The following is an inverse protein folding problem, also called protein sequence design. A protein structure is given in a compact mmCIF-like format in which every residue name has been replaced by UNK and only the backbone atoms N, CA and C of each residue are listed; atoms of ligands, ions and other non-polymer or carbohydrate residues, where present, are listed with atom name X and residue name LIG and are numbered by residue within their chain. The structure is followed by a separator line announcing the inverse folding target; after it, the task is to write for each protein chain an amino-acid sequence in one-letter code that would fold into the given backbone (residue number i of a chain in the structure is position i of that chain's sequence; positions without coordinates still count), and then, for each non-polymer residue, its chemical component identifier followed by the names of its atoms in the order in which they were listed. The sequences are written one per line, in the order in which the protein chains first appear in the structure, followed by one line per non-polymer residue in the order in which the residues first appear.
data_IF_090287654789
#
_entry.id   IF_090287654789
#
_cell.length_a   1.000
_cell.length_b   1.000
_cell.length_c   1.000
_cell.angle_alpha   90.00
_cell.angle_beta   90.00
_cell.angle_gamma   90.00
#
_symmetry.space_group_name_H-M   'P 1'
#
loop_
_entity.id
_entity.type
_entity.pdbx_description
1 polymer ?
#
# COMPACT_ATOMS: atom_id res chain seq x y z
N UNK A 1 -3.18 -37.44 7.72
CA UNK A 1 -2.62 -36.06 7.23
C UNK A 1 -2.74 -36.31 5.60
N UNK A 2 -3.06 -37.07 4.71
CA UNK A 2 -3.12 -37.29 3.11
C UNK A 2 -5.01 -36.26 2.78
N UNK A 3 -5.57 -35.89 3.74
CA UNK A 3 -6.92 -35.31 3.72
C UNK A 3 -6.32 -34.00 3.42
N UNK A 4 -5.62 -33.35 4.65
CA UNK A 4 -5.36 -32.16 4.64
C UNK A 4 -4.36 -31.40 3.72
N UNK A 5 -3.49 -32.48 2.92
CA UNK A 5 -3.13 -32.31 1.66
C UNK A 5 -3.62 -31.86 0.71
N UNK A 6 -4.70 -32.66 0.31
CA UNK A 6 -5.73 -32.26 -1.02
C UNK A 6 -6.79 -30.96 -0.57
N UNK A 7 -7.08 -31.06 0.89
CA UNK A 7 -7.69 -29.80 0.77
C UNK A 7 -6.77 -28.46 0.80
N UNK A 8 -6.17 -28.16 0.82
CA UNK A 8 -4.92 -27.26 1.03
C UNK A 8 -4.72 -27.10 -0.41
N UNK A 9 -4.82 -27.93 -1.35
CA UNK A 9 -4.18 -27.93 -2.84
C UNK A 9 -5.47 -27.45 -3.69
N UNK A 10 -7.10 -28.13 -3.09
CA UNK A 10 -7.84 -27.63 -3.13
C UNK A 10 -8.19 -26.07 -3.07
N UNK A 11 -8.08 -25.59 -2.24
CA UNK A 11 -8.11 -24.03 -1.49
C UNK A 11 -7.13 -23.22 -2.25
N UNK A 12 -5.91 -23.59 -2.55
CA UNK A 12 -5.46 -23.02 -3.66
C UNK A 12 -5.72 -23.23 -5.42
N UNK A 13 -6.36 -23.94 -5.78
CA UNK A 13 -7.09 -23.83 -6.90
C UNK A 13 -8.12 -22.73 -6.76
N UNK A 14 -8.99 -22.98 -5.29
CA UNK A 14 -10.44 -21.84 -5.83
C UNK A 14 -9.51 -20.42 -5.79
N UNK A 15 -8.57 -20.13 -4.88
CA UNK A 15 -8.00 -18.83 -5.53
C UNK A 15 -6.80 -18.62 -6.37
N UNK A 16 -6.37 -19.53 -6.73
CA UNK A 16 -5.60 -19.06 -8.21
C UNK A 16 -6.64 -19.11 -9.49
N UNK A 17 -7.34 -20.06 -9.76
CA UNK A 17 -7.77 -20.52 -10.84
C UNK A 17 -8.85 -18.99 -11.79
N UNK A 18 -9.13 -18.53 -10.99
CA UNK A 18 -9.85 -17.38 -11.79
C UNK A 18 -8.79 -16.71 -11.96
N UNK A 19 -7.50 -16.07 -11.44
CA UNK A 19 -7.05 -15.57 -11.82
C UNK A 19 -5.64 -15.81 -13.00
N UNK A 20 -5.47 -17.25 -12.67
CA UNK A 20 -4.65 -17.47 -13.99
C UNK A 20 -5.58 -18.19 -14.92
N UNK A 21 -7.11 -17.98 -15.09
CA UNK A 21 -7.94 -18.04 -16.18
C UNK A 21 -7.80 -16.71 -16.66
N UNK A 22 -8.04 -15.25 -16.13
CA UNK A 22 -8.00 -14.38 -16.34
C UNK A 22 -6.32 -13.82 -17.46
N UNK A 23 -5.50 -14.32 -16.87
CA UNK A 23 -4.31 -14.06 -17.35
C UNK A 23 -4.29 -14.90 -18.58
N UNK A 24 -4.68 -16.01 -18.32
CA UNK A 24 -4.82 -17.11 -19.90
C UNK A 24 -5.36 -16.29 -20.84
N UNK A 25 -6.43 -16.43 -20.97
CA UNK A 25 -7.61 -15.25 -21.86
C UNK A 25 -6.71 -14.06 -22.16
N UNK A 26 -6.75 -13.28 -21.19
CA UNK A 26 -6.08 -11.67 -21.89
C UNK A 26 -4.93 -11.95 -22.19
N UNK A 27 -3.92 -12.90 -22.34
CA UNK A 27 -2.80 -12.88 -23.54
C UNK A 27 -3.25 -14.12 -24.52
N UNK A 28 -4.33 -14.72 -24.32
CA UNK A 28 -4.32 -15.66 -25.67
C UNK A 28 -5.68 -15.56 -26.41
N UNK A 29 -6.60 -16.20 -25.79
CA UNK A 29 -8.14 -16.11 -26.96
C UNK A 29 -8.69 -15.03 -26.71
N UNK A 30 -8.74 -14.09 -26.18
CA UNK A 30 -9.26 -12.75 -25.46
C UNK A 30 -8.25 -11.68 -25.50
N UNK A 31 -7.04 -12.01 -26.35
CA UNK A 31 -6.39 -10.70 -26.24
C UNK A 31 -7.19 -9.82 -27.59
N UNK A 32 -6.94 -8.15 -27.15
CA UNK A 32 -7.01 -6.92 -27.83
C UNK A 32 -5.81 -5.94 -27.85
N UNK A 33 -5.36 -5.72 -28.69
CA UNK A 33 -4.14 -4.55 -28.09
C UNK A 33 -4.85 -3.35 -27.67
N UNK A 34 -6.00 -3.13 -27.87
CA UNK A 34 -6.12 -2.04 -27.56
C UNK A 34 -6.32 -1.94 -25.53
N UNK A 35 -6.33 -3.45 -25.27
CA UNK A 35 -5.77 -3.43 -23.50
C UNK A 35 -4.65 -3.03 -23.20
N UNK A 36 -3.40 -3.20 -24.29
CA UNK A 36 -1.77 -2.65 -24.35
C UNK A 36 -1.36 -1.52 -24.46
N UNK A 37 -2.85 -0.15 -24.73
CA UNK A 37 -2.96 1.15 -24.96
C UNK A 37 -1.79 1.48 -23.93
N UNK A 38 -0.97 2.74 -24.97
CA UNK A 38 -0.35 4.07 -23.89
C UNK A 38 -1.09 4.32 -22.98
N UNK A 39 -2.54 4.88 -23.26
CA UNK A 39 -3.00 5.02 -21.55
C UNK A 39 -3.18 4.06 -20.87
N UNK A 40 -3.36 2.72 -20.99
CA UNK A 40 -3.03 1.44 -20.56
C UNK A 40 -1.94 1.22 -19.16
N UNK A 41 -1.15 1.64 -20.37
CA UNK A 41 0.39 1.51 -19.51
C UNK A 41 0.93 3.02 -18.60
N UNK A 42 0.23 4.27 -18.82
CA UNK A 42 0.07 5.27 -18.64
C UNK A 42 -0.55 5.44 -17.03
N UNK A 43 -1.73 4.37 -17.20
CA UNK A 43 -2.54 4.21 -15.79
C UNK A 43 -1.41 2.80 -14.68
N UNK A 44 -1.44 2.28 -15.49
CA UNK A 44 -0.59 1.32 -14.68
C UNK A 44 0.76 2.09 -13.63
N UNK A 45 1.32 3.28 -14.93
CA UNK A 45 2.52 4.06 -14.06
C UNK A 45 2.40 4.36 -12.88
N UNK A 46 1.18 5.47 -13.27
CA UNK A 46 0.76 6.17 -12.11
C UNK A 46 0.11 5.40 -10.93
N UNK A 47 -0.19 4.55 -10.67
CA UNK A 47 -0.52 3.30 -9.44
C UNK A 47 0.53 3.26 -8.85
N UNK A 48 1.64 2.45 -9.78
CA UNK A 48 2.98 1.85 -9.30
C UNK A 48 3.61 3.37 -8.70
N UNK A 49 3.29 4.66 -9.26
CA UNK A 49 4.10 5.63 -9.05
C UNK A 49 3.51 6.04 -7.53
N UNK A 50 2.33 6.11 -7.87
CA UNK A 50 1.33 6.73 -6.25
C UNK A 50 1.33 6.12 -5.18
N UNK A 51 1.28 4.33 -5.52
CA UNK A 51 1.44 3.34 -4.19
C UNK A 51 2.99 3.39 -3.58
N UNK A 52 3.92 3.87 -4.75
CA UNK A 52 4.85 3.88 -4.21
C UNK A 52 5.40 5.14 -3.15
N UNK A 53 5.08 6.04 -3.43
CA UNK A 53 4.85 7.53 -2.75
C UNK A 53 4.35 7.73 -1.30
N UNK A 54 2.82 6.45 -2.06
CA UNK A 54 1.59 6.45 -0.24
C UNK A 54 2.91 5.47 0.70
N UNK A 55 3.21 4.33 0.32
CA UNK A 55 4.03 3.67 0.90
C UNK A 55 5.37 4.82 2.04
N UNK A 56 6.19 5.45 1.16
CA UNK A 56 6.82 5.72 1.83
C UNK A 56 6.13 7.22 2.59
N UNK A 57 5.16 7.92 2.15
CA UNK A 57 4.20 8.93 3.38
C UNK A 57 3.97 7.76 4.30
N UNK A 58 3.58 6.67 4.35
CA UNK A 58 3.60 5.88 5.31
C UNK A 58 4.90 5.76 6.30
N UNK A 59 5.87 4.88 5.95
CA UNK A 59 7.09 5.17 6.32
C UNK A 59 7.36 6.26 7.05
N UNK A 60 7.43 7.11 6.52
CA UNK A 60 7.82 8.81 7.30
C UNK A 60 6.70 8.95 8.36
N UNK A 61 5.42 9.09 8.26
CA UNK A 61 4.40 9.44 9.16
C UNK A 61 3.96 8.22 10.37
N UNK A 62 3.71 6.95 9.73
CA UNK A 62 3.31 5.84 10.84
C UNK A 62 4.14 4.65 11.57
N UNK A 63 5.65 4.89 11.00
CA UNK A 63 6.88 4.36 11.74
C UNK A 63 6.62 4.59 13.34
N UNK A 64 6.89 6.26 13.77
CA UNK A 64 6.75 6.53 14.87
C UNK A 64 5.34 5.91 15.55
N UNK A 65 4.59 6.37 15.12
CA UNK A 65 2.71 5.34 15.60
C UNK A 65 2.45 4.23 15.67
N UNK A 66 3.22 3.48 15.02
CA UNK A 66 3.40 1.43 15.00
C UNK A 66 4.36 1.39 16.21
N UNK A 67 5.55 2.58 16.51
CA UNK A 67 6.77 1.47 17.58
C UNK A 67 5.45 2.48 18.71
N UNK A 68 5.32 3.66 18.83
CA UNK A 68 4.32 4.38 20.15
C UNK A 68 3.59 3.06 20.39
N UNK A 69 2.51 2.65 19.90
CA UNK A 69 1.14 1.99 20.06
C UNK A 69 1.66 0.40 20.74
N UNK A 70 3.06 -0.23 20.08
CA UNK A 70 3.30 -1.66 20.24
C UNK A 70 4.48 -1.32 21.68
N UNK A 71 5.11 -0.49 22.45
CA UNK A 71 5.50 0.21 23.06
C UNK A 71 4.59 0.21 24.33
N UNK A 72 4.02 0.92 23.95
CA UNK A 72 2.58 1.36 25.38
C UNK A 72 1.25 0.86 25.30
N UNK A 73 1.21 -0.35 24.55
CA UNK A 73 0.44 -0.91 24.45
C UNK A 73 -1.24 -0.54 24.11
N UNK A 74 -1.19 0.56 23.73
CA UNK A 74 -2.70 2.00 23.83
C UNK A 74 -3.41 1.08 22.83
N UNK A 75 -4.44 0.68 23.02
CA UNK A 75 -5.11 -0.08 22.43
C UNK A 75 -6.79 0.93 21.41
N UNK A 76 -6.46 2.27 22.39
CA UNK A 76 -7.44 3.36 21.70
C UNK A 76 -6.65 3.89 20.70
N UNK A 77 -5.32 3.70 20.60
CA UNK A 77 -4.74 4.20 19.05
C UNK A 77 -4.45 3.16 18.21
N UNK A 78 -4.26 2.20 18.60
CA UNK A 78 -4.38 1.11 17.44
C UNK A 78 -5.77 1.09 17.23
N UNK A 79 -7.05 0.70 17.81
CA UNK A 79 -8.62 1.06 17.15
C UNK A 79 -8.66 2.35 15.99
N UNK A 80 -7.82 2.97 17.10
CA UNK A 80 -8.21 4.14 15.76
C UNK A 80 -7.46 4.18 14.61
N UNK A 81 -5.97 3.99 14.67
CA UNK A 81 -5.51 3.49 13.10
C UNK A 81 -6.00 2.79 11.81
N UNK A 82 -7.07 1.49 13.04
CA UNK A 82 -7.82 0.58 12.06
C UNK A 82 -9.37 1.23 11.56
N UNK A 83 -9.63 2.72 11.84
CA UNK A 83 -10.74 2.85 11.50
C UNK A 83 -10.85 2.85 9.53
N UNK A 84 -9.93 3.40 9.06
CA UNK A 84 -9.57 3.52 7.58
C UNK A 84 -9.73 2.18 6.83
N UNK A 85 -9.34 0.72 7.48
CA UNK A 85 -9.71 -0.19 6.71
C UNK A 85 -11.36 -1.13 7.25
N UNK A 86 -11.65 -0.14 7.91
CA UNK A 86 -13.44 -1.03 8.86
C UNK A 86 -14.69 -0.58 7.96
N UNK A 87 -14.10 0.85 7.12
CA UNK A 87 -15.04 1.79 6.24
C UNK A 87 -15.26 1.05 5.05
N UNK A 88 -16.33 1.55 3.80
CA UNK A 88 -15.93 1.28 2.87
C UNK A 88 -14.95 2.54 2.19
N UNK A 89 -14.36 1.93 1.58
CA UNK A 89 -13.25 3.03 0.65
C UNK A 89 -13.96 4.15 -0.41
N UNK A 90 -14.75 4.04 -0.48
CA UNK A 90 -16.04 5.17 -1.04
C UNK A 90 -15.64 6.75 -0.59
N UNK A 91 -16.14 6.15 0.85
CA UNK A 91 -16.38 6.82 2.30
C UNK A 91 -15.04 7.86 2.63
N UNK A 92 -13.72 6.88 2.37
CA UNK A 92 -12.65 7.89 2.40
C UNK A 92 -12.61 8.65 1.60
N UNK A 93 -12.81 8.59 0.00
CA UNK A 93 -12.61 9.44 -1.09
C UNK A 93 -13.54 10.65 -0.98
N UNK A 94 -14.87 10.51 -0.27
CA UNK A 94 -15.66 11.89 -0.11
C UNK A 94 -15.07 12.09 1.15
N UNK A 95 -14.54 11.68 2.07
CA UNK A 95 -14.02 12.62 3.01
C UNK A 95 -12.80 13.62 2.78
N UNK A 96 -12.44 12.82 1.75
CA UNK A 96 -11.00 13.72 1.18
C UNK A 96 -11.72 15.13 0.15
N UNK A 97 -13.55 14.74 0.06
CA UNK A 97 -13.62 15.73 -0.90
C UNK A 97 -13.71 16.64 0.03
N UNK A 98 -14.85 16.21 1.50
CA UNK A 98 -15.18 17.45 2.19
C UNK A 98 -13.74 18.57 2.42
N UNK A 99 -12.52 17.73 3.17
CA UNK A 99 -11.51 18.74 3.40
C UNK A 99 -10.88 19.81 1.86
N UNK A 100 -11.81 19.65 0.67
CA UNK A 100 -11.35 20.33 -0.25
C UNK A 100 -12.75 21.34 -0.80
N UNK A 101 -13.46 20.77 0.28
CA UNK A 101 -14.96 22.12 -0.14
C UNK A 101 -14.76 23.67 0.81
N UNK A 102 -15.05 24.43 -0.36
CA UNK A 102 -15.21 25.26 0.18
C UNK A 102 -16.28 25.78 1.32
N UNK A 103 -17.33 24.62 1.31
CA UNK A 103 -18.76 24.42 2.38
C UNK A 103 -18.23 24.48 3.76
N UNK A 104 -16.91 23.93 4.25
CA UNK A 104 -16.13 23.43 5.67
C UNK A 104 -15.10 24.47 6.12
N UNK A 105 -14.76 24.64 6.98
CA UNK A 105 -13.99 25.59 7.54
C UNK A 105 -12.51 25.48 7.45
N UNK A 106 -12.60 24.09 7.46
CA UNK A 106 -11.12 23.43 7.29
C UNK A 106 -10.92 23.32 5.60
N UNK A 107 -11.61 23.28 4.97
CA UNK A 107 -11.64 22.95 3.49
C UNK A 107 -11.14 24.82 2.91
N UNK A 108 -11.79 25.56 3.26
CA UNK A 108 -11.71 27.18 2.79
C UNK A 108 -9.97 27.41 3.13
N UNK A 109 -9.39 26.81 4.63
CA UNK A 109 -8.56 27.17 4.97
C UNK A 109 -7.44 26.63 3.84
N UNK A 110 -7.41 24.99 3.97
CA UNK A 110 -6.42 24.42 3.05
C UNK A 110 -6.46 24.97 1.68
N UNK A 111 -7.70 25.13 0.80
CA UNK A 111 -7.91 26.15 -0.47
C UNK A 111 -7.09 27.43 -0.38
N UNK A 112 -7.04 28.26 0.56
CA UNK A 112 -6.48 28.99 0.60
C UNK A 112 -4.50 29.20 0.84
N UNK A 113 -4.22 27.78 1.00
CA UNK A 113 -2.82 27.67 1.23
C UNK A 113 -2.64 27.22 -0.07
N UNK A 114 -3.70 26.62 -0.51
CA UNK A 114 -3.06 25.75 -1.97
C UNK A 114 -3.37 24.60 -2.33
N UNK A 115 -3.78 24.04 -1.26
CA UNK A 115 -4.02 22.55 -1.01
C UNK A 115 -5.26 21.92 -1.78
N UNK A 116 -5.13 21.02 -2.41
CA UNK A 116 -6.66 20.80 -3.36
C UNK A 116 -6.09 19.24 -3.09
N UNK A 117 -7.29 18.39 -3.06
CA UNK A 117 -7.21 17.04 -3.00
C UNK A 117 -8.07 16.59 -4.47
N UNK A 118 -9.17 17.38 -4.95
CA UNK A 118 -9.98 16.64 -6.04
C UNK A 118 -9.34 16.71 -7.39
N UNK A 119 -9.14 15.38 -8.03
CA UNK A 119 -8.54 15.31 -9.30
C UNK A 119 -6.91 15.67 -9.38
N UNK A 120 -6.19 15.72 -8.56
CA UNK A 120 -5.12 16.08 -8.23
C UNK A 120 -4.17 15.35 -7.46
N UNK A 121 -2.66 15.03 -7.83
CA UNK A 121 -1.50 13.61 -7.55
C UNK A 121 -1.69 13.55 -5.72
N UNK A 122 -1.86 14.62 -5.19
CA UNK A 122 -1.87 14.95 -3.78
C UNK A 122 -3.25 14.26 -3.45
N UNK A 123 -4.26 14.42 -4.31
CA UNK A 123 -5.20 13.72 -3.92
C UNK A 123 -5.68 12.43 -3.49
N UNK A 124 -4.60 11.40 -5.29
CA UNK A 124 -4.42 10.18 -5.39
C UNK A 124 -3.78 9.57 -3.88
N UNK A 125 -2.43 10.33 -3.69
CA UNK A 125 -1.71 9.65 -2.90
C UNK A 125 -2.12 9.97 -1.49
N UNK A 126 -2.58 10.88 -1.23
CA UNK A 126 -3.72 11.20 0.08
C UNK A 126 -4.81 9.60 0.51
N UNK A 127 -5.25 9.48 -0.64
CA UNK A 127 -6.58 8.26 -0.70
C UNK A 127 -5.77 6.96 -0.48
N UNK A 128 -5.10 7.37 -1.12
CA UNK A 128 -4.36 5.78 -1.22
C UNK A 128 -2.98 5.41 0.72
N UNK A 129 -2.87 6.35 0.83
CA UNK A 129 -2.33 6.74 2.13
C UNK A 129 -3.07 6.19 3.09
N UNK A 130 -4.35 6.80 3.24
CA UNK A 130 -5.44 6.42 4.44
C UNK A 130 -5.86 5.18 4.14
N UNK A 131 -5.91 4.53 3.43
CA UNK A 131 -6.36 2.97 2.76
C UNK A 131 -5.30 1.70 3.39
N UNK A 132 -3.88 2.23 2.75
CA UNK A 132 -2.92 1.52 3.16
C UNK A 132 -2.24 1.23 4.64
N UNK A 133 -2.26 2.58 5.26
CA UNK A 133 -2.11 2.82 6.92
C UNK A 133 -2.42 2.26 7.45
N UNK A 134 -3.64 1.30 7.74
CA UNK A 134 -3.69 0.07 8.72
C UNK A 134 -2.99 -0.91 8.78
N UNK A 135 -2.66 -1.26 7.26
CA UNK A 135 -2.15 -2.54 7.02
C UNK A 135 -0.31 -2.36 7.43
N UNK A 136 0.04 -1.10 6.92
CA UNK A 136 1.73 -0.63 7.76
C UNK A 136 1.86 -0.52 9.05
N UNK A 137 0.93 -0.01 9.93
CA UNK A 137 0.76 0.11 11.21
C UNK A 137 0.75 -1.30 11.70
N UNK A 138 -0.48 -1.90 11.51
CA UNK A 138 -0.43 -3.34 12.05
C UNK A 138 0.60 -4.22 11.81
N UNK A 139 1.45 -4.52 10.76
CA UNK A 139 2.15 -5.15 10.15
C UNK A 139 3.48 -4.87 11.16
N UNK A 140 4.10 -3.61 11.36
CA UNK A 140 5.20 -2.97 12.07
C UNK A 140 5.15 -3.00 13.19
N UNK A 141 4.05 -2.59 13.81
CA UNK A 141 3.55 -3.03 15.02
C UNK A 141 3.45 -4.86 15.43
N UNK A 142 3.31 -5.62 14.77
CA UNK A 142 3.26 -6.74 14.84
C UNK A 142 5.23 -6.95 14.74
N UNK A 143 5.34 -6.54 13.85
CA UNK A 143 7.28 -6.46 14.24
C UNK A 143 8.14 -6.54 15.54
N UNK A 144 7.08 -4.83 15.56
CA UNK A 144 7.94 -4.19 17.23
C UNK A 144 7.57 -5.47 18.20
N UNK A 145 6.84 -5.91 18.02
CA UNK A 145 5.78 -6.57 19.78
C UNK A 145 6.66 -7.85 19.54
N UNK A 146 7.30 -8.51 18.41
CA UNK A 146 8.12 -9.71 18.17
C UNK A 146 9.76 -9.27 18.34
N UNK A 147 9.91 -7.75 18.63
CA UNK A 147 11.93 -7.37 18.77
C UNK A 147 11.93 -7.76 20.17
N UNK A 148 13.40 -7.95 20.12
CA UNK A 148 13.77 -8.00 21.83
C UNK A 148 14.27 -6.04 21.91
N UNK A 149 14.17 -6.34 22.94
CA UNK A 149 13.98 -4.80 23.36
C UNK A 149 15.69 -4.12 24.29
N UNK A 150 16.66 -6.00 24.25
CA UNK A 150 17.72 -5.21 25.29
C UNK A 150 18.39 -3.76 24.54
N UNK A 151 18.28 -4.04 23.27
CA UNK A 151 19.78 -2.77 23.09
C UNK A 151 18.74 -1.62 23.45
N UNK A 152 16.97 -1.33 23.32
CA UNK A 152 16.48 -0.41 23.61
C UNK A 152 16.69 0.21 25.41
N UNK A 153 16.26 -1.01 25.93
CA UNK A 153 17.00 -1.31 27.37
C UNK A 153 18.37 -0.33 27.97
N UNK A 154 19.33 -0.93 27.10
CA UNK A 154 20.38 -0.28 27.58
C UNK A 154 21.10 0.66 26.53
N UNK A 155 20.39 0.84 25.75
CA UNK A 155 20.38 2.37 25.24
C UNK A 155 19.86 3.75 26.23
N UNK A 156 18.81 2.96 27.36
CA UNK A 156 18.14 4.00 27.80
C UNK A 156 18.88 3.93 29.46
N UNK A 157 19.37 2.91 29.83
CA UNK A 157 20.67 2.82 30.66
C UNK A 157 21.46 3.76 31.04
N UNK A 158 22.36 3.83 29.74
CA UNK A 158 23.22 5.07 29.55
C UNK A 158 22.41 6.19 29.33
N UNK A 159 21.23 6.80 29.57
CA UNK A 159 21.05 7.98 29.82
C UNK A 159 20.52 8.54 28.19
N UNK A 160 20.12 7.90 27.06
CA UNK A 160 19.85 8.44 25.70
C UNK A 160 18.30 8.63 25.84
N UNK A 161 17.95 9.76 25.64
CA UNK A 161 16.73 10.26 25.51
C UNK A 161 15.81 9.39 24.57
N UNK A 162 14.72 9.42 24.69
CA UNK A 162 13.68 8.31 24.03
C UNK A 162 13.93 8.75 22.11
N UNK A 163 13.82 9.79 21.82
CA UNK A 163 14.05 10.61 20.18
C UNK A 163 15.34 9.77 19.79
N UNK A 164 16.52 9.53 20.57
CA UNK A 164 17.61 8.76 20.05
C UNK A 164 17.68 7.04 20.15
N UNK A 165 16.96 6.98 21.17
CA UNK A 165 16.59 5.56 21.08
C UNK A 165 15.54 4.51 20.14
N UNK A 166 14.98 6.12 19.55
CA UNK A 166 14.21 5.22 18.43
C UNK A 166 15.20 5.60 17.26
N UNK A 167 15.39 7.11 16.84
CA UNK A 167 15.96 7.02 15.92
C UNK A 167 17.66 6.00 15.48
N UNK A 168 18.47 5.93 16.43
CA UNK A 168 19.50 5.64 16.32
C UNK A 168 19.61 4.07 16.57
N UNK A 169 18.52 3.57 17.39
CA UNK A 169 18.99 1.96 17.92
C UNK A 169 17.27 1.48 17.33
N UNK A 170 16.37 1.83 17.52
CA UNK A 170 15.18 1.29 17.37
C UNK A 170 15.14 0.93 15.62
N UNK A 171 15.31 2.19 14.94
CA UNK A 171 14.72 1.99 13.35
C UNK A 171 15.65 1.28 12.77
N UNK A 172 17.01 1.50 12.95
CA UNK A 172 17.82 0.55 12.25
C UNK A 172 17.77 -0.52 12.45
N UNK A 173 17.70 -1.53 13.37
CA UNK A 173 17.53 -2.69 14.01
C UNK A 173 16.23 -3.08 13.46
N UNK A 174 15.17 -2.14 12.47
CA UNK A 174 13.86 -2.80 12.37
C UNK A 174 13.89 -2.11 10.80
N UNK A 175 15.28 -2.31 10.17
CA UNK A 175 14.88 -1.98 8.51
C UNK A 175 13.92 -3.13 7.74
N UNK A 176 14.52 -4.22 8.11
CA UNK A 176 13.53 -5.48 7.61
C UNK A 176 12.01 -5.44 8.35
N UNK A 177 11.57 -5.00 9.19
CA UNK A 177 10.46 -4.94 9.13
C UNK A 177 9.70 -4.06 8.33
N UNK A 178 10.08 -2.84 8.51
CA UNK A 178 10.26 -1.50 7.81
C UNK A 178 10.01 -1.93 6.60
N UNK A 179 10.59 -2.63 5.73
CA UNK A 179 10.94 -2.89 4.44
C UNK A 179 9.14 -4.06 3.97
N UNK A 180 9.38 -4.90 5.03
CA UNK A 180 8.11 -5.58 4.90
C UNK A 180 6.96 -4.90 4.95
N UNK A 181 7.24 -4.07 5.90
CA UNK A 181 5.32 -3.36 6.11
C UNK A 181 5.19 -2.19 4.83
N UNK A 182 6.12 -1.79 4.83
CA UNK A 182 6.25 -0.67 3.24
C UNK A 182 5.90 -1.48 2.14
N UNK A 183 6.51 -2.84 1.26
CA UNK A 183 6.07 -3.62 0.57
C UNK A 183 4.47 -3.89 0.78
N UNK A 184 4.17 -4.31 1.59
CA UNK A 184 2.57 -4.88 2.31
C UNK A 184 1.63 -3.61 1.71
N UNK A 185 2.05 -2.77 2.71
CA UNK A 185 1.26 -1.28 2.20
C UNK A 185 1.09 -0.97 0.70
N UNK A 186 2.75 -0.75 -0.17
CA UNK A 186 2.40 -0.85 -1.27
C UNK A 186 1.42 -1.93 -1.62
N UNK A 187 1.11 -3.01 -1.91
CA UNK A 187 0.74 -3.78 -2.26
C UNK A 187 -0.62 -3.45 -2.24
N UNK A 188 -1.38 -3.23 -0.96
CA UNK A 188 -2.75 -2.56 -0.67
C UNK A 188 -3.55 -1.80 -1.23
N UNK A 189 -2.29 -0.41 -1.00
CA UNK A 189 -2.17 0.76 -2.25
C UNK A 189 -2.53 0.80 -3.74
N UNK A 190 -2.12 -0.05 -4.24
CA UNK A 190 -2.28 -0.43 -5.65
C UNK A 190 -3.90 -1.30 -6.40
N UNK A 191 -3.81 -2.13 -5.06
CA UNK A 191 -5.38 -2.41 -5.36
C UNK A 191 -6.61 -1.67 -4.91
N UNK A 192 -6.23 -0.44 -4.50
CA UNK A 192 -7.51 1.07 -4.39
C UNK A 192 -8.19 0.71 -5.79
N UNK A 193 -8.91 1.25 -5.69
CA UNK A 193 -10.43 1.86 -6.44
C UNK A 193 -11.49 2.33 -6.09
N UNK A 194 -12.09 2.40 -4.56
CA UNK A 194 -12.94 2.85 -4.19
C UNK A 194 -12.92 4.70 -4.18
N UNK A 195 -11.95 4.61 -3.24
CA UNK A 195 -11.77 6.07 -2.57
C UNK A 195 -10.97 7.58 -3.91
N UNK A 196 -10.08 6.29 -5.06
CA UNK A 196 -9.66 6.81 -5.98
C UNK A 196 -10.78 7.42 -7.21
N UNK A 197 -11.71 6.69 -7.33
CA UNK A 197 -12.72 6.44 -8.33
C UNK A 197 -13.52 7.61 -7.68
N UNK A 198 -13.35 8.32 -6.34
CA UNK A 198 -14.17 9.59 -6.12
C UNK A 198 -13.38 10.79 -6.12
N UNK A 199 -12.30 10.76 -5.24
CA UNK A 199 -11.28 11.83 -5.20
C UNK A 199 -10.14 12.04 -5.92
N UNK A 200 -9.74 11.45 -6.61
CA UNK A 200 -9.39 11.44 -8.12
C UNK A 200 -9.14 10.55 -9.46
N UNK A 201 -10.34 10.74 -9.75
CA UNK A 201 -10.89 10.03 -11.02
C UNK A 201 -9.94 9.82 -12.12
N UNK A 202 -9.50 11.22 -12.40
CA UNK A 202 -8.20 11.36 -13.16
C UNK A 202 -7.41 12.64 -12.17
N UNK A 203 -5.95 12.33 -12.92
CA UNK A 203 -4.99 13.32 -12.24
C UNK A 203 -4.82 14.42 -13.29
N UNK A 204 -5.28 15.67 -12.94
CA UNK A 204 -5.07 17.06 -13.53
C UNK A 204 -3.87 17.78 -13.68
N UNK A 205 -2.43 16.86 -13.08
CA UNK A 205 -1.24 17.34 -12.91
C UNK A 205 -0.14 16.76 -13.85
N UNK A 206 0.81 17.70 -14.00
CA UNK A 206 2.18 16.84 -14.61
C UNK A 206 2.78 16.10 -13.55
N UNK A 207 3.61 14.96 -14.07
CA UNK A 207 3.47 14.16 -14.89
C UNK A 207 2.80 13.17 -15.93
N UNK A 208 1.31 13.30 -15.08
CA UNK A 208 0.24 12.57 -15.39
C UNK A 208 -1.18 12.86 -15.75
N UNK A 209 -0.83 14.44 -16.57
CA UNK A 209 -2.19 14.95 -16.85
C UNK A 209 -3.49 14.18 -17.32
N UNK A 210 -4.56 14.42 -16.76
CA UNK A 210 -5.76 13.15 -17.72
C UNK A 210 -5.11 11.88 -17.57
N UNK A 211 -4.55 11.26 -16.62
CA UNK A 211 -4.56 9.70 -16.33
C UNK A 211 -5.13 9.73 -15.69
N UNK A 212 -6.12 8.36 -15.13
CA UNK A 212 -6.25 7.46 -14.47
C UNK A 212 -5.98 6.22 -13.69
N UNK A 213 -6.07 6.39 -12.80
CA UNK A 213 -5.44 4.69 -11.97
C UNK A 213 -5.70 3.32 -12.64
N UNK A 214 -4.30 3.00 -12.67
CA UNK A 214 -5.05 1.40 -13.34
C UNK A 214 -6.37 0.65 -13.04
N UNK A 215 -6.97 0.85 -12.23
CA UNK A 215 -8.19 -0.40 -11.27
C UNK A 215 -9.12 1.07 -12.23
N UNK A 216 -9.46 2.31 -12.18
CA UNK A 216 -10.57 3.06 -12.60
C UNK A 216 -10.45 2.61 -14.10
N UNK A 217 -9.11 2.67 -14.91
CA UNK A 217 -9.11 2.62 -16.17
C UNK A 217 -9.24 1.40 -16.88
N UNK A 218 -9.13 -0.28 -15.75
CA UNK A 218 -9.65 -1.29 -16.25
C UNK A 218 -11.16 -1.24 -16.32
N UNK A 219 -11.69 -0.15 -15.33
CA UNK A 219 -13.42 -0.70 -14.48
C UNK A 219 -14.02 -0.11 -16.09
N UNK A 220 -13.36 1.21 -16.35
CA UNK A 220 -14.07 2.33 -17.63
C UNK A 220 -13.79 1.21 -19.02
N UNK A 221 -12.85 0.68 -19.51
CA UNK A 221 -12.43 -0.80 -20.39
C UNK A 221 -13.48 -1.45 -20.06
N UNK A 222 -13.82 -1.78 -19.04
CA UNK A 222 -14.83 -3.02 -19.03
C UNK A 222 -15.91 -2.81 -19.56
N UNK A 223 -16.71 -1.06 -18.89
CA UNK A 223 -18.13 -0.92 -19.65
C UNK A 223 -18.15 -0.07 -20.59
N UNK A 224 -16.88 0.65 -21.19
CA UNK A 224 -17.04 0.85 -22.65
C UNK A 224 -16.45 0.50 -23.73
N UNK A 225 -15.61 -0.37 -24.10
CA UNK A 225 -14.62 -0.57 -24.53
C UNK A 225 -15.05 -2.76 -24.82
N UNK A 226 -15.77 -3.12 -23.93
CA UNK A 226 -16.00 -4.80 -23.69
C UNK A 226 -14.96 -4.86 -23.26
N UNK A 227 -15.58 -6.31 -22.22
CA UNK A 227 -14.80 -7.06 -21.92
C UNK A 227 -13.49 -7.83 -22.76
N UNK A 228 -13.23 -7.96 -23.77
CA UNK A 228 -11.99 -8.31 -24.04
C UNK A 228 -10.46 -7.84 -23.86
N UNK A 229 -11.17 -6.05 -24.08
CA UNK A 229 -10.01 -4.95 -23.63
C UNK A 229 -9.74 -4.93 -22.51
N UNK A 230 -10.78 -5.27 -21.18
CA UNK A 230 -10.95 -5.11 -20.09
C UNK A 230 -9.96 -6.21 -19.17
N UNK A 231 -9.92 -7.28 -20.00
CA UNK A 231 -9.72 -8.73 -19.40
C UNK A 231 -7.97 -9.00 -19.85
N UNK A 232 -7.95 -8.13 -21.22
CA UNK A 232 -6.32 -7.89 -21.72
C UNK A 232 -5.13 -6.91 -20.40
N UNK A 233 -6.36 -5.69 -20.43
CA UNK A 233 -5.48 -4.61 -19.43
C UNK A 233 -5.38 -5.41 -18.38
N UNK A 234 -6.27 -6.24 -17.54
CA UNK A 234 -6.10 -6.58 -16.21
C UNK A 234 -5.16 -7.78 -16.41
N UNK A 235 -4.89 -8.85 -17.36
CA UNK A 235 -3.89 -9.78 -17.37
C UNK A 235 -2.38 -9.01 -17.79
N UNK A 236 -2.04 -7.43 -18.34
CA UNK A 236 -1.15 -6.84 -18.25
C UNK A 236 -0.64 -6.26 -16.96
N UNK A 237 -1.64 -5.58 -16.44
CA UNK A 237 -1.49 -5.46 -14.33
C UNK A 237 -1.29 -6.24 -13.83
N UNK A 238 -1.97 -7.60 -13.83
CA UNK A 238 -1.55 -8.91 -12.90
C UNK A 238 0.11 -8.76 -13.11
N UNK A 239 0.27 -8.99 -14.60
CA UNK A 239 2.03 -8.66 -14.96
C UNK A 239 2.25 -8.28 -14.00
N UNK A 240 2.55 -7.47 -14.54
CA UNK A 240 3.35 -5.90 -13.52
C UNK A 240 3.36 -6.33 -12.06
N UNK A 241 1.84 -6.64 -11.46
CA UNK A 241 2.07 -6.86 -10.04
C UNK A 241 2.47 -8.16 -9.25
N UNK A 242 2.69 -8.98 -10.31
CA UNK A 242 3.09 -10.28 -10.10
C UNK A 242 4.98 -10.13 -10.35
N UNK A 243 5.21 -8.99 -11.20
CA UNK A 243 6.74 -8.78 -10.62
C UNK A 243 6.99 -8.05 -9.60
N UNK A 244 6.43 -6.88 -8.95
CA UNK A 244 6.05 -6.36 -7.79
C UNK A 244 6.74 -7.46 -6.87
N UNK A 245 5.76 -8.51 -6.75
CA UNK A 245 5.25 -9.36 -5.52
C UNK A 245 6.37 -10.06 -5.58
N UNK A 246 7.57 -10.74 -7.08
CA UNK A 246 8.32 -11.42 -6.56
C UNK A 246 9.94 -10.77 -6.85
N UNK A 247 9.81 -9.08 -6.86
CA UNK A 247 10.64 -8.36 -6.15
C UNK A 247 10.61 -8.08 -5.02
N UNK A 248 9.59 -7.79 -4.69
CA UNK A 248 9.41 -7.78 -3.17
C UNK A 248 9.78 -9.28 -2.35
N UNK A 249 9.51 -10.31 -2.42
CA UNK A 249 10.49 -11.72 -2.04
C UNK A 249 11.47 -11.56 -2.04
N UNK A 250 12.58 -10.78 -3.34
CA UNK A 250 14.05 -11.35 -2.99
C UNK A 250 14.05 -9.74 -2.28
N UNK A 251 13.56 -8.92 -2.12
CA UNK A 251 14.05 -7.80 -1.32
C UNK A 251 14.28 -7.93 0.18
N UNK A 252 12.98 -8.76 0.47
CA UNK A 252 12.73 -9.58 1.44
C UNK A 252 14.02 -10.41 2.05
N UNK A 253 13.99 -11.11 1.22
CA UNK A 253 15.19 -12.39 1.76
C UNK A 253 16.92 -11.39 1.34
N UNK A 254 16.96 -10.79 1.04
CA UNK A 254 18.27 -10.38 0.97
C UNK A 254 18.08 -9.11 2.38
N UNK A 255 17.38 -8.41 2.79
CA UNK A 255 17.03 -7.59 3.84
C UNK A 255 16.73 -8.23 5.26
N UNK A 256 16.38 -9.59 5.40
CA UNK A 256 16.81 -10.40 7.01
C UNK A 256 17.34 -11.10 6.50
N UNK A 257 18.77 -10.97 6.32
CA UNK A 257 19.85 -11.28 6.19
C UNK A 257 20.53 -11.16 7.94
N UNK A 258 20.89 -11.62 8.98
CA UNK A 258 21.07 -11.42 9.87
C UNK A 258 21.70 -10.07 10.07
N UNK A 259 22.20 -9.27 10.76
CA UNK A 259 23.52 -8.77 10.51
C UNK A 259 24.66 -9.00 11.92
N UNK A 260 24.93 -9.94 11.54
CA UNK A 260 26.09 -10.10 12.18
C UNK A 260 25.40 -10.41 14.20
N UNK A 261 25.40 -11.50 14.59
CA UNK A 261 25.51 -12.06 15.96
C UNK A 261 27.03 -12.32 16.22
N UNK A 262 27.37 -11.10 16.42
CA UNK A 262 28.96 -11.06 16.78
C UNK A 262 29.20 -12.17 18.13
N UNK A 263 29.94 -13.02 17.63
CA UNK A 263 30.54 -14.50 18.70
C UNK A 263 30.09 -14.28 20.03
N UNK A 264 29.08 -14.95 20.94
CA UNK A 264 29.34 -15.60 21.62
C UNK A 264 30.85 -15.94 21.68
N UNK A 265 31.05 -15.83 23.53
CA UNK A 265 32.94 -16.51 23.52
C UNK A 265 32.36 -18.32 23.86
N UNK A 266 33.47 -18.53 22.66
CA UNK A 266 33.97 -20.28 23.05
C UNK A 266 33.91 -20.78 25.01
#
# INVERSE_FOLDING_TARGET
MNWLRSYTYFSIIILVLPVALLVYEGFGPMYDSTGVSMGVLRSIELSFAGSATAGLVNVALFTPLAYYVSRRRNELLATLSDIPASIPHPIVGISLLLLDSPLTPIGRALLSVGINFFDTYLGFVSALTIISAPIYVTALRSYFDSMDRSAENFAVSLGAPPQRVFTDVVVPNSYGGIVNALLTSISRALSEFGSVAIVAYYVLQQPFYGVESASVKIYELYGYSGPRVAVTASALMIGFSLILLLASRLIKRYAFRPVFVLGGPS
#
